data_IF_852563737883
#
_entry.id   IF_852563737883
#
_cell.length_a   1.000
_cell.length_b   1.000
_cell.length_c   1.000
_cell.angle_alpha   90.00
_cell.angle_beta   90.00
_cell.angle_gamma   90.00
#
_symmetry.space_group_name_H-M   'P 1'
#
loop_
_entity.id
_entity.type
_entity.pdbx_description
1 polymer ?
#
# COMPACT_ATOMS: atom_id res chain seq x y z
N UNK A 1 46.95 64.30 -17.53
CA UNK A 1 47.29 62.84 -17.39
C UNK A 1 46.37 61.81 -16.81
N UNK A 2 45.97 60.66 -17.13
CA UNK A 2 44.89 60.02 -16.36
C UNK A 2 45.57 58.99 -15.89
N UNK A 3 44.94 58.84 -14.72
CA UNK A 3 44.87 58.07 -13.72
C UNK A 3 43.37 57.13 -13.28
N UNK A 4 43.22 55.97 -14.33
CA UNK A 4 42.12 54.99 -13.87
C UNK A 4 42.66 54.41 -13.03
N UNK A 5 41.79 54.73 -11.88
CA UNK A 5 41.56 53.74 -11.19
C UNK A 5 40.19 52.45 -11.31
N UNK A 6 40.73 51.37 -11.44
CA UNK A 6 40.09 50.30 -11.29
C UNK A 6 39.32 49.72 -9.91
N UNK A 7 38.28 50.05 -9.76
CA UNK A 7 37.67 49.82 -8.75
C UNK A 7 36.80 48.22 -9.54
N UNK A 8 37.97 46.90 -8.39
CA UNK A 8 37.61 45.61 -8.59
C UNK A 8 36.07 45.47 -7.76
N UNK A 9 35.23 45.86 -8.28
CA UNK A 9 33.84 45.39 -7.72
C UNK A 9 33.69 44.27 -7.69
N UNK A 10 34.22 43.41 -6.09
CA UNK A 10 33.99 42.00 -5.93
C UNK A 10 32.52 41.83 -5.00
N UNK A 11 31.78 41.44 -5.85
CA UNK A 11 30.25 40.92 -5.81
C UNK A 11 30.36 39.70 -5.30
N UNK A 12 30.43 40.09 -3.83
CA UNK A 12 30.57 38.90 -2.75
C UNK A 12 28.94 38.02 -3.05
N UNK A 13 28.87 37.56 -3.93
CA UNK A 13 27.64 36.23 -4.12
C UNK A 13 27.36 35.73 -2.94
N UNK A 14 26.41 36.34 -1.72
CA UNK A 14 26.31 35.56 -1.29
C UNK A 14 25.69 34.32 -1.15
N UNK A 15 26.40 33.29 -1.51
CA UNK A 15 25.85 31.88 -1.54
C UNK A 15 25.00 31.50 -0.62
N UNK A 16 23.64 31.61 -0.05
CA UNK A 16 22.60 31.40 0.45
C UNK A 16 22.72 29.89 0.92
N UNK A 17 23.14 29.27 1.54
CA UNK A 17 22.51 27.39 1.62
C UNK A 17 21.24 27.10 1.49
N UNK A 18 21.36 26.70 0.52
CA UNK A 18 19.78 26.21 0.18
C UNK A 18 19.38 24.83 1.07
N UNK A 19 17.99 25.22 1.52
CA UNK A 19 17.68 24.18 2.03
C UNK A 19 17.65 22.97 1.68
N UNK A 20 18.53 21.86 1.94
CA UNK A 20 18.32 20.79 1.40
C UNK A 20 17.17 19.74 1.94
N UNK A 21 16.52 19.51 0.75
CA UNK A 21 15.04 18.56 1.18
C UNK A 21 15.66 16.87 0.65
N UNK A 22 14.97 16.64 1.60
CA UNK A 22 14.68 14.57 1.72
C UNK A 22 14.19 14.22 0.55
N UNK A 23 15.11 13.62 -0.18
CA UNK A 23 15.00 13.34 -2.06
C UNK A 23 14.88 11.54 -1.49
N UNK A 24 13.71 11.14 -2.40
CA UNK A 24 14.32 9.48 -3.30
C UNK A 24 15.16 9.11 -4.07
N UNK A 25 15.94 8.08 -3.50
CA UNK A 25 17.42 7.73 -4.12
C UNK A 25 17.57 7.69 -5.71
N UNK A 26 17.85 8.02 -6.54
CA UNK A 26 17.80 7.61 -8.24
C UNK A 26 17.26 8.92 -8.85
N UNK A 27 17.18 10.06 -7.83
CA UNK A 27 16.74 11.37 -8.95
C UNK A 27 15.13 12.08 -9.25
N UNK A 28 15.02 12.48 -10.23
CA UNK A 28 13.93 12.94 -10.93
C UNK A 28 12.88 11.73 -11.19
N UNK A 29 11.98 11.23 -10.70
CA UNK A 29 10.81 10.26 -11.66
C UNK A 29 11.26 8.97 -10.52
N UNK A 30 12.14 8.76 -9.98
CA UNK A 30 12.66 7.61 -9.44
C UNK A 30 12.04 7.24 -8.61
N UNK A 31 10.83 8.12 -7.71
CA UNK A 31 10.03 7.94 -6.94
C UNK A 31 8.79 7.10 -7.41
N UNK A 32 8.64 7.85 -8.86
CA UNK A 32 7.64 7.63 -9.93
C UNK A 32 7.46 6.31 -9.77
N UNK A 33 8.78 6.09 -11.07
CA UNK A 33 8.65 4.27 -11.42
C UNK A 33 8.74 3.31 -10.58
N UNK A 34 9.78 4.15 -9.27
CA UNK A 34 9.47 2.74 -8.43
C UNK A 34 7.74 2.52 -7.53
N UNK A 35 6.87 3.45 -7.37
CA UNK A 35 5.67 3.50 -7.27
C UNK A 35 5.11 2.32 -8.01
N UNK A 36 4.89 3.15 -9.06
CA UNK A 36 4.31 2.11 -10.67
C UNK A 36 4.66 1.27 -10.95
N UNK A 37 5.89 0.37 -10.07
CA UNK A 37 6.72 -0.95 -10.35
C UNK A 37 6.28 -1.75 -9.05
N UNK A 38 5.71 -1.22 -8.39
CA UNK A 38 5.28 -2.01 -6.79
C UNK A 38 4.06 -1.27 -6.66
N UNK A 39 3.45 -0.78 -6.94
CA UNK A 39 1.64 -0.97 -6.79
C UNK A 39 0.80 -1.95 -7.32
N UNK A 40 0.20 -2.37 -6.50
CA UNK A 40 -0.58 -3.55 -6.80
C UNK A 40 -2.10 -3.09 -6.18
N UNK A 41 -2.75 -3.38 -7.90
CA UNK A 41 -4.42 -2.53 -6.97
C UNK A 41 -5.23 -3.56 -6.39
N UNK A 42 -5.75 -3.65 -4.81
CA UNK A 42 -6.30 -4.17 -4.52
C UNK A 42 -7.77 -4.67 -5.13
N UNK A 43 -8.18 -6.09 -4.55
CA UNK A 43 -9.03 -7.08 -5.73
C UNK A 43 -10.45 -5.84 -5.35
N UNK A 44 -10.69 -5.52 -4.26
CA UNK A 44 -12.01 -5.03 -3.37
C UNK A 44 -12.66 -3.79 -4.85
N UNK A 45 -11.20 -3.07 -4.81
CA UNK A 45 -11.25 -1.56 -5.43
C UNK A 45 -11.22 -1.62 -7.01
N UNK A 46 -10.70 -3.02 -7.31
CA UNK A 46 -10.28 -3.35 -9.04
C UNK A 46 -11.87 -3.92 -8.98
N UNK A 47 -12.52 -4.57 -8.35
CA UNK A 47 -13.93 -4.99 -8.65
C UNK A 47 -15.03 -3.72 -8.21
N UNK A 48 -14.92 -2.85 -7.56
CA UNK A 48 -15.90 -1.74 -7.82
C UNK A 48 -14.97 -0.18 -8.13
N UNK A 49 -14.33 -0.25 -9.05
CA UNK A 49 -13.97 0.59 -9.74
C UNK A 49 -13.63 1.95 -8.68
N UNK A 50 -13.10 1.39 -7.23
CA UNK A 50 -12.70 2.63 -6.53
C UNK A 50 -11.40 3.12 -6.72
N UNK A 51 -11.03 4.20 -7.26
CA UNK A 51 -9.97 4.87 -7.44
C UNK A 51 -9.76 6.51 -6.71
N UNK A 52 -8.40 6.63 -6.26
CA UNK A 52 -8.32 7.97 -5.96
C UNK A 52 -7.10 7.89 -5.42
N UNK A 53 -6.31 8.81 -4.85
CA UNK A 53 -4.99 9.28 -4.12
C UNK A 53 -5.34 9.19 -2.61
N UNK A 54 -4.77 8.41 -1.92
CA UNK A 54 -4.14 8.17 -0.65
C UNK A 54 -2.46 9.19 -0.53
N UNK A 55 -2.97 9.48 0.60
CA UNK A 55 -1.92 10.06 1.22
C UNK A 55 -1.37 9.81 2.46
N UNK A 56 -0.20 9.44 2.65
CA UNK A 56 0.60 8.34 3.59
C UNK A 56 1.35 9.35 4.15
N UNK A 57 1.73 9.62 5.26
CA UNK A 57 2.25 9.94 6.11
C UNK A 57 3.73 9.23 6.63
N UNK A 58 4.93 9.78 6.93
CA UNK A 58 6.06 9.19 7.66
C UNK A 58 6.70 10.08 7.93
N UNK A 59 7.80 9.11 8.94
CA UNK A 59 8.94 9.43 9.31
C UNK A 59 10.23 9.03 8.70
N UNK A 60 11.27 9.33 8.40
CA UNK A 60 12.06 8.92 8.22
C UNK A 60 13.50 9.12 8.59
N UNK A 61 14.75 8.57 9.01
CA UNK A 61 15.67 8.78 10.16
C UNK A 61 16.80 8.75 8.91
N UNK A 62 18.23 9.22 9.52
CA UNK A 62 19.52 9.63 8.53
C UNK A 62 19.90 8.43 7.31
N UNK A 63 19.54 7.14 8.11
CA UNK A 63 19.89 6.06 7.28
C UNK A 63 19.00 6.13 5.88
N UNK A 64 17.68 6.86 5.94
CA UNK A 64 16.93 6.91 4.92
C UNK A 64 15.62 5.64 4.92
N UNK A 65 15.63 4.94 6.50
CA UNK A 65 14.75 3.84 7.12
C UNK A 65 13.46 4.75 7.63
N UNK A 66 12.03 3.88 7.00
CA UNK A 66 10.94 4.70 7.76
C UNK A 66 10.76 4.27 9.20
N UNK A 67 9.81 5.44 9.32
CA UNK A 67 9.11 4.67 10.93
C UNK A 67 7.87 5.32 11.12
N UNK A 68 6.62 5.37 11.74
CA UNK A 68 5.26 5.71 12.09
C UNK A 68 4.30 6.05 10.15
N UNK A 69 4.43 5.11 9.67
CA UNK A 69 4.27 5.26 8.35
C UNK A 69 2.39 4.57 8.47
N UNK A 70 1.67 5.96 8.37
CA UNK A 70 0.06 5.57 8.07
C UNK A 70 -0.73 6.48 7.47
N UNK A 71 -1.59 6.44 7.13
CA UNK A 71 -2.67 7.05 6.67
C UNK A 71 -2.83 8.73 7.11
N UNK A 72 -2.56 8.89 6.04
CA UNK A 72 -2.73 11.16 6.18
C UNK A 72 -4.43 11.22 6.02
N UNK A 73 -4.33 10.75 4.87
CA UNK A 73 -5.96 11.08 3.92
C UNK A 73 -6.23 9.65 3.18
N UNK A 74 -6.89 8.70 3.43
CA UNK A 74 -7.61 7.75 2.65
C UNK A 74 -8.96 7.71 2.25
N UNK A 75 -8.94 6.91 1.25
CA UNK A 75 -10.34 6.26 0.82
C UNK A 75 -11.11 5.30 2.07
N UNK A 76 -10.69 4.68 2.75
CA UNK A 76 -11.01 4.19 4.14
C UNK A 76 -11.48 2.81 3.33
N UNK A 77 -11.01 1.67 2.49
CA UNK A 77 -10.68 0.82 1.87
C UNK A 77 -9.82 0.22 1.57
N UNK A 78 -9.65 -0.78 1.05
CA UNK A 78 -8.47 -1.71 0.77
C UNK A 78 -6.94 -1.12 -0.19
N UNK A 79 -7.26 -0.18 -0.83
CA UNK A 79 -6.54 0.85 -1.74
C UNK A 79 -5.38 1.56 -0.43
N UNK A 80 -5.57 1.64 0.47
CA UNK A 80 -4.83 2.64 1.84
C UNK A 80 -3.87 1.86 2.62
N UNK A 81 -4.35 0.55 2.80
CA UNK A 81 -3.46 -0.71 3.27
C UNK A 81 -2.43 -0.77 2.25
N UNK A 82 -2.48 -0.98 0.81
CA UNK A 82 -1.52 -1.14 -0.42
C UNK A 82 -0.58 0.48 -0.18
N UNK A 83 -1.72 1.59 -0.19
CA UNK A 83 -0.64 2.84 -0.06
C UNK A 83 0.10 2.98 1.05
N UNK A 84 -0.07 2.16 1.90
CA UNK A 84 1.15 1.79 2.94
C UNK A 84 2.02 1.03 3.01
N UNK A 85 1.79 -0.23 2.21
CA UNK A 85 2.35 -1.12 1.86
C UNK A 85 3.81 -0.91 0.85
N UNK A 86 3.65 0.14 -0.18
CA UNK A 86 4.14 0.18 -1.18
C UNK A 86 4.89 1.09 -0.75
N UNK A 87 4.43 2.11 0.70
CA UNK A 87 5.52 3.50 1.03
C UNK A 87 6.41 2.56 2.06
N UNK A 88 6.03 1.65 2.54
CA UNK A 88 7.14 0.89 3.28
C UNK A 88 8.23 0.09 2.46
N UNK A 89 8.71 0.01 1.42
CA UNK A 89 8.64 -0.96 0.49
C UNK A 89 10.05 0.38 0.16
N UNK A 90 9.72 1.41 0.45
CA UNK A 90 10.50 2.47 0.30
C UNK A 90 11.54 2.71 1.23
N UNK A 91 11.37 2.47 2.23
CA UNK A 91 12.06 2.22 2.80
C UNK A 91 14.25 2.25 3.38
N UNK A 92 14.36 2.89 3.57
CA UNK A 92 16.02 2.81 3.02
C UNK A 92 16.82 3.61 1.93
N UNK A 93 15.55 3.76 1.20
CA UNK A 93 15.72 4.55 -0.55
C UNK A 93 15.80 5.74 -0.34
N UNK A 94 15.71 6.45 0.36
CA UNK A 94 15.72 7.90 0.77
C UNK A 94 17.63 8.74 0.90
N UNK A 95 17.44 9.70 0.68
CA UNK A 95 18.91 10.17 1.30
C UNK A 95 17.71 11.67 2.07
N UNK A 96 18.77 11.49 3.09
CA UNK A 96 17.97 12.54 4.17
C UNK A 96 19.92 13.55 4.45
N UNK A 97 19.10 14.84 4.31
CA UNK A 97 20.22 15.89 4.57
C UNK A 97 21.14 16.05 5.78
N UNK A 98 22.06 16.20 6.43
CA UNK A 98 21.96 16.52 7.37
C UNK A 98 21.44 17.60 8.30
N UNK A 99 21.06 17.36 9.15
CA UNK A 99 19.78 18.20 10.30
C UNK A 99 18.56 18.71 9.89
N UNK A 100 17.79 17.19 9.34
CA UNK A 100 17.07 16.75 8.70
C UNK A 100 16.37 16.24 10.93
N UNK A 101 15.09 16.97 10.87
CA UNK A 101 14.31 16.75 12.06
C UNK A 101 13.46 15.80 11.53
N UNK A 102 13.87 14.21 12.39
CA UNK A 102 13.54 13.06 12.59
C UNK A 102 11.53 12.85 13.08
N UNK A 103 11.46 14.17 13.50
CA UNK A 103 9.63 14.11 13.88
C UNK A 103 9.15 14.70 12.99
N UNK A 104 9.67 15.86 11.86
CA UNK A 104 8.84 16.21 10.34
C UNK A 104 8.84 14.95 10.17
N UNK A 105 7.29 15.13 9.88
CA UNK A 105 6.46 14.06 8.74
C UNK A 105 6.73 14.68 7.59
N UNK A 106 6.72 13.52 6.69
CA UNK A 106 6.73 13.49 5.16
C UNK A 106 5.43 12.64 4.90
N UNK A 107 4.49 13.36 4.04
CA UNK A 107 3.25 13.25 3.60
C UNK A 107 3.23 13.26 1.97
N UNK A 108 3.40 11.87 1.40
CA UNK A 108 3.46 11.27 -0.13
C UNK A 108 2.05 10.64 -0.38
N UNK A 109 1.13 11.31 -1.54
CA UNK A 109 0.19 11.02 -2.31
C UNK A 109 0.56 9.87 -3.33
N UNK A 110 0.03 8.58 -2.93
CA UNK A 110 -0.51 7.61 -3.92
C UNK A 110 -1.41 7.39 -4.80
N UNK A 111 -1.26 7.36 -5.81
CA UNK A 111 -2.26 7.74 -6.71
C UNK A 111 -3.10 6.45 -7.35
N UNK A 112 -4.10 5.87 -7.40
CA UNK A 112 -4.55 4.63 -8.60
C UNK A 112 -5.40 5.06 -9.26
N UNK A 113 -4.89 4.84 -10.39
CA UNK A 113 -5.76 5.26 -11.42
C UNK A 113 -7.38 4.02 -11.88
N UNK A 114 -7.87 4.27 -12.24
CA UNK A 114 -9.11 3.16 -13.02
C UNK A 114 -7.87 2.55 -14.39
N UNK A 115 -8.00 1.36 -13.66
CA UNK A 115 -7.56 -0.19 -14.52
C UNK A 115 -8.05 -0.15 -15.95
N UNK A 116 -9.49 -0.04 -15.99
CA UNK A 116 -10.56 -0.18 -16.96
C UNK A 116 -11.32 0.72 -17.76
N UNK A 117 -11.55 0.14 -19.13
CA UNK A 117 -12.53 1.34 -19.70
C UNK A 117 -14.07 1.39 -18.99
N UNK A 118 -14.30 -0.23 -18.52
CA UNK A 118 -15.81 0.02 -17.54
C UNK A 118 -15.55 1.11 -16.32
N UNK A 119 -14.60 0.98 -15.64
CA UNK A 119 -14.50 1.94 -14.76
C UNK A 119 -14.02 3.35 -14.85
N UNK A 120 -14.22 4.22 -16.46
CA UNK A 120 -14.42 5.69 -16.75
C UNK A 120 -15.74 5.92 -16.35
N UNK A 121 -16.73 5.63 -17.00
CA UNK A 121 -17.99 5.50 -16.90
C UNK A 121 -18.77 5.54 -15.50
N UNK A 122 -18.17 4.65 -14.70
CA UNK A 122 -18.93 4.54 -12.99
C UNK A 122 -19.28 6.02 -12.60
N UNK A 123 -20.69 5.64 -12.00
CA UNK A 123 -20.97 7.32 -11.37
C UNK A 123 -20.53 6.51 -9.36
N UNK A 124 -20.34 8.18 -9.55
CA UNK A 124 -19.55 8.61 -8.06
C UNK A 124 -20.85 7.85 -6.81
N UNK A 125 -22.03 7.70 -7.05
CA UNK A 125 -22.96 7.20 -6.31
C UNK A 125 -22.72 5.56 -5.91
N UNK A 126 -22.38 4.78 -7.24
CA UNK A 126 -22.27 3.72 -6.76
C UNK A 126 -20.38 3.52 -6.36
N UNK A 127 -19.78 3.93 -6.40
CA UNK A 127 -18.34 4.35 -6.11
C UNK A 127 -18.49 4.55 -4.11
N UNK A 128 -19.33 5.14 -4.24
CA UNK A 128 -19.81 5.74 -2.74
C UNK A 128 -20.42 4.48 -1.89
N UNK A 129 -21.09 3.66 -2.62
CA UNK A 129 -21.98 2.66 -1.94
C UNK A 129 -21.27 1.36 -1.67
N UNK A 130 -20.05 1.43 -2.68
CA UNK A 130 -18.77 -0.05 -2.22
C UNK A 130 -18.24 0.36 -1.84
N UNK A 131 -17.94 1.94 -1.06
CA UNK A 131 -17.11 2.25 -0.10
C UNK A 131 -17.45 1.85 1.03
N UNK A 132 -18.95 2.34 1.52
CA UNK A 132 -19.82 1.80 2.26
C UNK A 132 -19.82 0.30 3.37
N UNK A 133 -20.32 -0.50 1.54
CA UNK A 133 -20.41 -1.79 1.82
C UNK A 133 -18.90 -2.58 2.45
N UNK A 134 -18.41 -1.95 2.20
CA UNK A 134 -16.68 -2.57 2.07
C UNK A 134 -16.66 -2.93 3.51
N UNK A 135 -16.95 -1.27 4.76
CA UNK A 135 -16.86 -1.22 6.05
C UNK A 135 -18.00 -2.03 6.65
N UNK A 136 -18.79 -2.19 5.98
CA UNK A 136 -20.31 -2.92 6.41
C UNK A 136 -19.96 -4.56 6.48
N UNK A 137 -19.16 -5.17 5.31
CA UNK A 137 -18.57 -5.90 5.62
C UNK A 137 -17.37 -6.66 6.47
N UNK A 138 -16.81 -5.66 6.40
CA UNK A 138 -15.75 -6.07 7.62
C UNK A 138 -15.57 -6.90 8.61
N UNK A 139 -16.94 -6.57 9.16
CA UNK A 139 -17.81 -7.49 10.46
C UNK A 139 -17.37 -9.32 10.37
N UNK A 140 -18.37 -9.62 8.70
CA UNK A 140 -18.55 -10.69 7.82
C UNK A 140 -16.66 -11.43 7.63
N UNK A 141 -16.34 -10.39 7.35
CA UNK A 141 -14.91 -11.03 6.69
C UNK A 141 -14.43 -11.83 8.22
N UNK A 142 -14.62 -11.38 9.33
CA UNK A 142 -13.90 -11.34 10.42
C UNK A 142 -14.64 -13.09 11.37
N UNK A 143 -15.72 -12.66 10.48
CA UNK A 143 -16.57 -14.29 11.58
C UNK A 143 -16.05 -15.28 10.40
N UNK A 144 -15.85 -15.21 9.16
CA UNK A 144 -15.25 -16.49 8.41
C UNK A 144 -13.90 -16.48 8.51
N UNK A 145 -12.65 -15.53 8.56
CA UNK A 145 -11.21 -15.97 8.88
C UNK A 145 -11.34 -16.26 10.28
N UNK A 146 -11.83 -15.63 11.30
CA UNK A 146 -11.70 -16.61 12.56
C UNK A 146 -12.61 -18.11 12.13
N UNK A 147 -13.65 -18.37 11.76
CA UNK A 147 -13.97 -19.67 11.90
C UNK A 147 -13.00 -20.44 10.77
N UNK A 148 -12.50 -20.51 10.18
CA UNK A 148 -11.06 -21.07 9.74
C UNK A 148 -10.00 -21.10 10.09
N UNK A 149 -9.38 -19.81 10.84
CA UNK A 149 -8.48 -20.50 12.17
C UNK A 149 -8.61 -21.19 12.78
N UNK A 150 -9.80 -21.33 13.74
CA UNK A 150 -10.27 -22.32 14.47
C UNK A 150 -10.49 -23.70 13.96
N UNK A 151 -10.51 -23.94 12.64
CA UNK A 151 -10.58 -24.90 12.27
C UNK A 151 -9.75 -25.61 11.74
N UNK A 152 -8.40 -25.47 10.97
CA UNK A 152 -7.03 -25.41 11.23
C UNK A 152 -6.51 -25.96 12.65
N UNK A 153 -6.60 -25.39 13.63
CA UNK A 153 -6.52 -25.17 15.03
C UNK A 153 -7.42 -26.68 15.72
N UNK A 154 -8.03 -27.48 14.79
CA UNK A 154 -8.71 -28.17 15.57
C UNK A 154 -10.02 -28.07 16.67
N UNK A 155 -10.47 -26.84 16.22
CA UNK A 155 -11.18 -26.13 16.97
C UNK A 155 -12.38 -25.77 17.00
N UNK A 156 -13.06 -26.16 15.25
CA UNK A 156 -14.07 -26.11 14.63
C UNK A 156 -15.45 -26.72 15.43
N UNK A 157 -16.36 -25.81 15.35
CA UNK A 157 -18.01 -25.80 15.88
C UNK A 157 -18.43 -26.24 14.13
N UNK A 158 -18.81 -27.37 14.00
CA UNK A 158 -18.89 -27.73 12.24
C UNK A 158 -20.31 -27.36 12.10
N UNK A 159 -21.50 -27.26 13.69
CA UNK A 159 -22.94 -27.00 13.44
C UNK A 159 -22.57 -25.24 12.26
N UNK A 160 -21.62 -24.41 12.35
CA UNK A 160 -21.73 -23.31 11.82
C UNK A 160 -21.16 -23.08 10.08
N UNK A 161 -20.81 -24.72 9.99
CA UNK A 161 -20.45 -24.41 8.56
C UNK A 161 -21.50 -23.94 6.93
N UNK A 162 -22.56 -24.51 7.45
CA UNK A 162 -23.73 -23.91 6.42
C UNK A 162 -23.69 -22.45 6.38
N UNK A 163 -23.63 -21.86 7.58
CA UNK A 163 -23.75 -20.35 7.62
C UNK A 163 -22.66 -19.76 7.51
N UNK A 164 -21.38 -20.16 7.68
CA UNK A 164 -20.04 -19.37 7.01
C UNK A 164 -20.17 -19.74 5.45
N UNK A 165 -20.66 -20.80 4.76
CA UNK A 165 -20.22 -21.11 3.05
C UNK A 165 -21.46 -19.71 2.89
N UNK A 166 -22.35 -19.40 3.31
CA UNK A 166 -23.15 -18.39 3.12
C UNK A 166 -23.05 -17.09 3.15
N UNK A 167 -22.35 -16.73 4.09
CA UNK A 167 -21.78 -16.06 4.42
C UNK A 167 -20.08 -15.36 3.36
N UNK A 168 -19.78 -16.39 2.87
CA UNK A 168 -18.51 -16.73 1.64
C UNK A 168 -19.17 -16.17 0.80
N UNK A 169 -20.56 -16.75 0.56
CA UNK A 169 -21.63 -16.49 -0.69
C UNK A 169 -21.80 -15.02 -0.95
N UNK A 170 -22.11 -14.61 0.50
CA UNK A 170 -22.40 -12.93 0.08
C UNK A 170 -21.05 -11.85 -0.13
N UNK A 171 -20.11 -12.43 0.45
CA UNK A 171 -19.26 -11.84 0.52
C UNK A 171 -18.59 -11.63 -1.17
N UNK A 172 -18.47 -12.63 -1.42
CA UNK A 172 -17.94 -12.97 -3.05
C UNK A 172 -16.37 -13.71 -2.78
N UNK A 173 -16.91 -14.96 -1.86
CA UNK A 173 -15.09 -15.26 -1.71
C UNK A 173 -15.32 -16.83 -2.78
N UNK A 174 -15.33 -16.37 -3.72
CA UNK A 174 -15.44 -17.77 -4.76
C UNK A 174 -14.01 -17.61 -5.43
N UNK A 175 -14.11 -18.65 -5.76
CA UNK A 175 -12.86 -19.32 -6.80
C UNK A 175 -12.09 -18.26 -7.65
N UNK A 176 -12.57 -16.97 -8.02
CA UNK A 176 -11.94 -16.32 -8.61
C UNK A 176 -11.46 -15.22 -7.90
N UNK A 177 -12.23 -14.61 -6.94
CA UNK A 177 -11.76 -13.75 -6.02
C UNK A 177 -10.31 -14.50 -5.71
N UNK A 178 -10.36 -16.39 -4.70
CA UNK A 178 -9.14 -16.66 -4.16
C UNK A 178 -7.86 -16.46 -4.99
N UNK A 179 -8.23 -16.82 -6.25
CA UNK A 179 -7.12 -16.92 -7.69
C UNK A 179 -6.72 -15.54 -8.03
N UNK A 180 -7.15 -14.13 -8.16
CA UNK A 180 -6.75 -13.20 -8.23
C UNK A 180 -5.98 -12.58 -6.44
N UNK A 181 -6.47 -12.77 -5.29
CA UNK A 181 -5.59 -12.53 -4.48
C UNK A 181 -4.25 -13.19 -4.35
N UNK A 182 -4.68 -14.97 -5.03
CA UNK A 182 -3.30 -15.54 -4.79
C UNK A 182 -2.10 -14.49 -6.05
N UNK A 183 -2.69 -14.22 -7.07
CA UNK A 183 -2.16 -13.58 -8.10
C UNK A 183 -1.01 -12.31 -7.13
N UNK A 184 -1.86 -11.51 -6.92
CA UNK A 184 -1.61 -10.01 -5.46
C UNK A 184 -0.22 -10.52 -4.76
N UNK A 185 -1.12 -11.95 -4.06
CA UNK A 185 0.23 -12.06 -3.02
C UNK A 185 1.46 -12.87 -3.51
N UNK A 186 1.31 -13.36 -4.78
CA UNK A 186 2.57 -14.00 -5.69
C UNK A 186 3.65 -12.23 -6.50
N UNK A 187 2.74 -11.56 -6.34
CA UNK A 187 3.32 -9.99 -7.06
C UNK A 187 3.91 -9.59 -6.11
N UNK A 188 3.48 -9.66 -4.76
CA UNK A 188 3.97 -9.01 -3.49
C UNK A 188 5.34 -9.85 -2.93
N UNK A 189 5.85 -11.00 -3.18
CA UNK A 189 6.33 -11.71 -3.55
C UNK A 189 7.60 -11.25 -3.93
N UNK A 190 7.49 -11.43 -5.37
CA UNK A 190 8.60 -11.20 -6.34
C UNK A 190 8.87 -9.97 -6.39
N UNK A 191 8.49 -9.02 -5.68
CA UNK A 191 8.49 -7.66 -5.12
C UNK A 191 9.59 -7.18 -4.09
N UNK A 192 9.98 -8.80 -3.12
CA UNK A 192 10.41 -9.36 -1.90
C UNK A 192 9.65 -8.75 -0.94
N UNK A 193 8.52 -8.49 -1.22
CA UNK A 193 7.84 -8.14 0.10
C UNK A 193 6.80 -9.71 0.73
N UNK A 194 7.89 -10.50 1.46
CA UNK A 194 7.60 -11.60 1.75
C UNK A 194 6.27 -11.67 3.11
N UNK A 195 6.57 -10.41 3.48
CA UNK A 195 5.72 -9.96 4.86
C UNK A 195 3.82 -9.79 4.14
N UNK A 196 4.23 -9.24 3.08
CA UNK A 196 2.67 -8.90 2.61
C UNK A 196 2.05 -9.96 1.98
N UNK A 197 3.04 -10.76 1.16
CA UNK A 197 2.80 -12.38 0.19
C UNK A 197 2.60 -13.48 1.60
N UNK A 198 2.92 -13.22 2.68
CA UNK A 198 2.14 -14.60 3.66
C UNK A 198 1.09 -13.59 4.13
N UNK A 199 0.63 -12.42 4.17
CA UNK A 199 -0.43 -11.76 4.91
C UNK A 199 -1.64 -12.36 3.88
N UNK A 200 -1.63 -11.99 2.87
CA UNK A 200 -2.46 -12.74 1.49
C UNK A 200 -2.85 -13.87 1.74
N UNK A 201 -1.31 -14.57 1.64
CA UNK A 201 -1.40 -15.86 1.19
C UNK A 201 -2.46 -16.63 2.56
N UNK A 202 -2.01 -16.08 3.74
CA UNK A 202 -3.03 -16.82 4.94
C UNK A 202 -4.27 -16.28 5.07
N UNK A 203 -4.68 -14.84 4.35
CA UNK A 203 -6.04 -15.18 3.96
C UNK A 203 -6.60 -15.31 3.63
N UNK A 204 -6.00 -16.45 1.93
CA UNK A 204 -6.35 -17.02 1.47
C UNK A 204 -7.28 -18.50 1.99
N UNK A 205 -6.10 -19.10 2.76
CA UNK A 205 -6.36 -20.03 3.97
C UNK A 205 -7.21 -20.02 4.77
N UNK A 206 -7.65 -18.65 5.51
CA UNK A 206 -8.63 -18.20 6.53
C UNK A 206 -9.80 -18.06 5.88
N UNK A 207 -9.79 -17.80 4.57
CA UNK A 207 -11.27 -18.04 3.58
C UNK A 207 -11.68 -19.75 3.32
N UNK A 208 -10.96 -20.55 4.21
CA UNK A 208 -10.57 -21.67 3.10
C UNK A 208 -10.56 -22.44 2.45
N UNK A 209 -9.78 -21.82 1.67
CA UNK A 209 -9.04 -22.56 0.48
C UNK A 209 -7.60 -23.04 0.97
N UNK A 210 -7.33 -24.03 0.29
CA UNK A 210 -5.68 -24.36 0.05
C UNK A 210 -5.05 -24.01 -1.08
N UNK A 211 -5.21 -23.31 -1.47
CA UNK A 211 -4.35 -23.40 -3.18
C UNK A 211 -3.03 -22.54 -2.13
N UNK A 212 -3.11 -21.91 -1.26
CA UNK A 212 -1.38 -21.36 -0.86
C UNK A 212 -1.53 -22.09 0.27
N UNK A 213 -1.62 -23.41 0.92
CA UNK A 213 -0.98 -24.16 1.78
C UNK A 213 0.52 -24.17 1.52
N UNK A 214 1.05 -24.89 0.09
CA UNK A 214 2.01 -25.00 -0.08
C UNK A 214 3.20 -23.96 0.04
N UNK A 215 2.69 -23.14 -0.91
CA UNK A 215 3.63 -21.60 -0.51
C UNK A 215 3.90 -20.85 0.83
N UNK A 216 2.60 -21.11 1.52
CA UNK A 216 2.63 -20.84 3.14
C UNK A 216 3.54 -21.50 3.88
N UNK A 217 4.01 -23.04 3.79
CA UNK A 217 4.56 -23.86 4.25
C UNK A 217 6.02 -23.64 4.01
N UNK A 218 6.40 -23.04 2.70
CA UNK A 218 7.61 -23.05 1.97
C UNK A 218 7.94 -21.73 2.57
N UNK A 219 7.68 -20.67 2.89
CA UNK A 219 7.75 -18.92 2.86
C UNK A 219 7.49 -18.02 3.95
N UNK A 220 6.96 -18.79 4.66
CA UNK A 220 5.89 -17.94 5.67
C UNK A 220 6.34 -18.58 6.92
N UNK A 221 7.66 -18.26 7.95
CA UNK A 221 7.99 -19.46 9.16
C UNK A 221 7.94 -18.18 10.23
#
# INVERSE_FOLDING_TARGET
>A
MNRLLLAILVLAFSFSKANAQVQFKGGSGALTNFLSENLIYPEYSRQNCISGTVKVSFNVDESGKLSDVKIYKGTGVDLDDEAIRVIKLTSGKWMVPPGHNPAENIVLPVTFKPESERCRTTDVQSIRQAINAYRARQSLVNVVTNYYQNKYLGKVDTTKEKLITSIKDQLGFDDEYVHNILEQANAKFKQGDSEGACADWHFIKNIGSNLADALLYKNCH
#
